data_IF_702494514659
#
_entry.id   IF_702494514659
#
_cell.length_a   1.000
_cell.length_b   1.000
_cell.length_c   1.000
_cell.angle_alpha   90.00
_cell.angle_beta   90.00
_cell.angle_gamma   90.00
#
_symmetry.space_group_name_H-M   'P 1'
#
loop_
_entity.id
_entity.type
_entity.pdbx_description
1 polymer ?
#
# COMPACT_ATOMS: atom_id res chain seq x y z
N UNK A 1 9.94 -20.96 5.54
CA UNK A 1 9.12 -20.73 4.64
C UNK A 1 8.53 -19.11 4.87
N UNK A 2 8.98 -18.44 3.75
CA UNK A 2 8.01 -16.79 4.15
C UNK A 2 6.65 -16.58 3.45
N UNK A 3 5.68 -16.07 4.03
CA UNK A 3 4.42 -15.39 4.04
C UNK A 3 4.03 -14.47 3.62
N UNK A 4 4.02 -13.50 2.80
CA UNK A 4 3.64 -12.52 2.71
C UNK A 4 1.92 -12.38 2.71
N UNK A 5 1.76 -11.53 3.98
CA UNK A 5 0.63 -11.36 4.47
C UNK A 5 0.09 -9.92 4.79
N UNK A 6 -1.16 -9.96 4.02
CA UNK A 6 -2.06 -8.68 3.57
C UNK A 6 -2.45 -8.63 4.86
N UNK A 7 -2.95 -7.01 5.64
CA UNK A 7 -2.84 -6.68 6.51
C UNK A 7 -4.43 -5.43 6.21
N UNK A 8 -5.23 -5.36 6.94
CA UNK A 8 -6.19 -4.34 7.15
C UNK A 8 -5.74 -2.85 6.49
N UNK A 9 -6.32 -2.14 5.96
CA UNK A 9 -5.97 -0.28 5.27
C UNK A 9 -6.69 0.26 5.78
N UNK A 10 -7.73 0.00 7.19
CA UNK A 10 -8.54 0.77 7.99
C UNK A 10 -9.94 0.41 8.89
N UNK A 11 -10.53 -0.93 8.17
CA UNK A 11 -11.72 -1.74 8.89
C UNK A 11 -11.02 -3.13 9.41
N UNK A 12 -10.78 -3.27 10.36
CA UNK A 12 -9.90 -4.85 10.96
C UNK A 12 -10.83 -6.31 10.08
N UNK A 13 -12.02 -5.65 10.29
CA UNK A 13 -13.10 -6.83 9.50
C UNK A 13 -12.16 -7.15 8.14
N UNK A 14 -11.65 -6.71 7.64
CA UNK A 14 -10.94 -7.13 6.07
C UNK A 14 -9.83 -7.95 6.19
N UNK A 15 -9.63 -8.26 7.01
CA UNK A 15 -8.19 -9.37 6.93
C UNK A 15 -9.03 -10.98 7.09
N UNK A 16 -8.05 -11.28 6.44
CA UNK A 16 -8.74 -12.95 5.54
C UNK A 16 -8.47 -14.14 6.77
N UNK A 17 -9.60 -14.88 7.55
CA UNK A 17 -8.99 -16.07 8.03
C UNK A 17 -8.18 -16.90 7.92
N UNK A 18 -7.17 -16.93 6.37
CA UNK A 18 -6.48 -17.05 6.14
C UNK A 18 -4.97 -16.25 6.73
N UNK A 19 -4.77 -15.25 6.45
CA UNK A 19 -4.20 -14.19 7.34
C UNK A 19 -4.28 -14.83 8.51
N UNK A 20 -5.33 -14.50 9.54
CA UNK A 20 -5.12 -14.70 11.27
C UNK A 20 -4.73 -16.34 11.72
N UNK A 21 -5.09 -17.23 10.73
CA UNK A 21 -4.43 -18.78 11.01
C UNK A 21 -2.79 -18.42 10.63
N UNK A 22 -2.44 -18.10 9.80
CA UNK A 22 -0.76 -17.90 8.99
C UNK A 22 -0.11 -17.04 10.26
N UNK A 23 -0.61 -15.83 10.82
CA UNK A 23 0.06 -15.34 12.09
C UNK A 23 -0.05 -15.61 13.35
N UNK A 24 -0.88 -16.96 13.81
CA UNK A 24 -0.77 -17.48 14.66
C UNK A 24 0.09 -18.78 14.50
N UNK A 25 0.09 -19.49 13.33
CA UNK A 25 1.06 -20.62 13.03
C UNK A 25 2.45 -19.73 12.90
N UNK A 26 2.86 -18.82 12.23
CA UNK A 26 3.76 -18.13 11.84
C UNK A 26 4.81 -18.37 13.12
N UNK A 27 6.87 -18.71 13.11
CA UNK A 27 7.34 -19.05 14.29
C UNK A 27 7.89 -17.30 15.26
N UNK A 28 7.62 -16.22 13.31
CA UNK A 28 8.44 -15.05 13.56
C UNK A 28 7.44 -14.08 12.58
N UNK A 29 7.12 -12.79 13.03
CA UNK A 29 6.51 -11.75 12.29
C UNK A 29 7.55 -10.89 11.91
N UNK A 30 7.66 -10.50 10.63
CA UNK A 30 8.65 -9.43 10.01
C UNK A 30 7.51 -8.28 9.93
N UNK A 31 7.87 -6.94 10.60
CA UNK A 31 6.88 -5.83 10.16
C UNK A 31 7.93 -5.00 10.44
N UNK A 32 7.49 -3.46 9.63
CA UNK A 32 7.67 -1.97 9.55
C UNK A 32 7.62 -1.63 11.09
N UNK A 33 6.41 -1.77 11.59
CA UNK A 33 6.23 -0.94 13.25
C UNK A 33 5.88 -2.00 14.03
N UNK A 34 6.82 -2.33 15.07
CA UNK A 34 6.16 -3.67 16.13
C UNK A 34 5.08 -2.94 16.71
N UNK A 35 4.55 -2.06 17.18
CA UNK A 35 4.18 -1.36 17.77
C UNK A 35 2.25 -1.06 17.21
N UNK A 36 1.90 -1.20 15.92
CA UNK A 36 1.27 -1.18 15.13
C UNK A 36 0.68 -2.67 14.99
N UNK A 37 1.73 -3.62 14.34
CA UNK A 37 1.64 -4.80 14.28
C UNK A 37 1.15 -5.53 15.92
N UNK A 38 2.09 -5.11 16.93
CA UNK A 38 1.57 -5.66 18.08
C UNK A 38 -0.32 -5.15 18.46
N UNK A 39 -0.27 -4.09 17.90
CA UNK A 39 -2.07 -3.37 18.06
C UNK A 39 -2.91 -4.46 17.77
N UNK A 40 -2.40 -4.73 16.07
CA UNK A 40 -2.99 -5.80 15.52
C UNK A 40 -3.57 -7.15 15.81
N UNK A 41 -2.55 -7.45 16.14
CA UNK A 41 -2.26 -8.79 16.54
C UNK A 41 -3.05 -9.00 18.05
N UNK A 42 -3.06 -8.05 19.20
CA UNK A 42 -3.86 -8.16 20.17
C UNK A 42 -5.34 -7.79 19.70
N UNK A 43 -5.61 -7.24 18.84
CA UNK A 43 -7.12 -7.18 18.69
C UNK A 43 -7.76 -8.72 18.55
N UNK A 44 -7.05 -9.56 17.65
CA UNK A 44 -7.25 -10.80 17.45
C UNK A 44 -7.09 -12.02 18.61
N UNK A 45 -6.70 -11.80 19.76
CA UNK A 45 -5.82 -12.31 20.85
C UNK A 45 -4.64 -13.48 20.35
N UNK A 46 -3.62 -12.87 19.59
CA UNK A 46 -3.05 -13.26 18.69
C UNK A 46 -1.21 -13.01 19.42
N UNK A 47 -1.06 -13.86 20.28
CA UNK A 47 0.23 -13.69 21.33
C UNK A 47 1.82 -13.36 19.93
N UNK A 48 1.95 -12.36 20.65
CA UNK A 48 3.34 -11.36 19.54
C UNK A 48 4.38 -11.44 20.19
N UNK A 49 4.47 -11.25 21.76
CA UNK A 49 5.89 -11.11 22.73
C UNK A 49 6.97 -11.46 21.71
N UNK A 50 7.62 -11.73 22.24
CA UNK A 50 9.54 -12.53 21.24
C UNK A 50 9.47 -12.71 19.95
N UNK A 51 7.99 -12.77 19.21
CA UNK A 51 7.86 -13.13 17.59
C UNK A 51 8.19 -12.22 16.91
N UNK A 52 8.15 -10.37 17.08
CA UNK A 52 8.19 -9.66 16.40
C UNK A 52 9.17 -9.37 15.86
N UNK A 53 9.99 -9.19 14.55
CA UNK A 53 10.86 -8.88 14.04
C UNK A 53 10.94 -7.09 13.40
N UNK A 54 11.12 -6.78 13.96
CA UNK A 54 11.42 -4.57 12.99
C UNK A 54 12.31 -4.92 11.96
N UNK A 55 11.59 -4.84 10.61
CA UNK A 55 12.17 -4.33 9.17
C UNK A 55 11.51 -3.45 8.54
N UNK A 56 12.54 -2.39 8.52
CA UNK A 56 12.36 -1.02 7.72
C UNK A 56 13.00 -0.91 6.02
N UNK A 57 12.43 -0.44 5.53
CA UNK A 57 13.25 0.24 4.21
C UNK A 57 14.90 0.45 3.94
N UNK A 58 15.45 0.79 5.77
CA UNK A 58 16.22 1.07 6.27
C UNK A 58 17.43 0.54 6.76
N UNK A 59 16.83 -0.37 6.88
CA UNK A 59 16.94 -1.97 7.97
C UNK A 59 18.33 -2.51 7.51
N UNK A 60 19.45 -2.12 7.85
CA UNK A 60 20.85 -2.41 7.28
C UNK A 60 20.61 -4.18 7.05
N UNK A 61 21.93 -4.22 5.56
CA UNK A 61 21.78 -5.50 5.42
C UNK A 61 21.71 -7.14 6.04
N UNK A 62 22.46 -6.51 7.60
CA UNK A 62 22.35 -7.08 8.66
C UNK A 62 20.97 -8.18 9.03
N UNK A 63 19.72 -7.09 9.36
CA UNK A 63 18.45 -7.67 9.28
C UNK A 63 17.97 -8.33 8.07
N UNK A 64 17.77 -8.35 7.22
CA UNK A 64 17.73 -9.13 6.35
C UNK A 64 17.95 -10.03 6.25
N UNK A 65 19.85 -10.28 6.73
CA UNK A 65 20.49 -11.79 6.47
C UNK A 65 19.93 -12.36 7.71
N UNK A 66 20.08 -11.63 8.80
CA UNK A 66 18.87 -12.39 10.18
C UNK A 66 17.88 -12.88 9.34
N UNK A 67 17.07 -12.33 8.88
CA UNK A 67 15.59 -13.35 8.60
C UNK A 67 15.81 -14.22 7.70
N UNK A 68 17.00 -13.91 6.76
CA UNK A 68 17.00 -15.48 5.86
C UNK A 68 17.45 -16.77 5.97
N UNK A 69 18.78 -15.76 7.68
CA UNK A 69 19.18 -17.52 8.14
C UNK A 69 18.09 -18.29 8.86
N UNK A 70 16.57 -17.34 9.76
CA UNK A 70 16.13 -18.30 10.41
C UNK A 70 14.66 -18.91 9.21
N UNK A 71 15.02 -18.14 8.17
CA UNK A 71 14.36 -19.18 7.14
C UNK A 71 15.13 -20.05 6.62
N UNK A 72 16.17 -20.24 6.24
CA UNK A 72 17.12 -21.49 6.14
C UNK A 72 16.99 -22.40 7.27
N UNK A 73 17.27 -21.98 8.39
CA UNK A 73 17.08 -23.02 9.68
C UNK A 73 15.39 -23.43 9.66
N UNK A 74 14.37 -23.10 8.56
CA UNK A 74 12.87 -23.53 8.46
C UNK A 74 11.94 -23.16 9.09
N UNK A 75 12.23 -21.92 10.33
CA UNK A 75 11.35 -21.05 10.76
C UNK A 75 10.20 -20.63 9.24
N UNK A 76 8.65 -20.47 10.47
CA UNK A 76 8.10 -19.68 9.31
C UNK A 76 8.05 -18.40 9.65
N UNK A 77 8.20 -18.05 8.47
CA UNK A 77 8.15 -16.11 9.25
C UNK A 77 7.00 -15.33 8.04
N UNK A 78 6.15 -14.99 8.89
CA UNK A 78 5.47 -13.91 7.90
C UNK A 78 5.56 -12.30 7.87
N UNK A 79 5.55 -11.91 6.76
CA UNK A 79 6.19 -10.70 6.36
C UNK A 79 4.45 -9.83 6.51
N UNK A 80 4.27 -8.59 7.11
CA UNK A 80 3.29 -7.77 7.34
C UNK A 80 4.17 -6.08 7.03
N UNK A 81 3.45 -5.37 6.33
CA UNK A 81 3.30 -4.20 6.52
C UNK A 81 2.31 -3.50 7.56
N UNK A 82 1.95 -2.01 7.49
CA UNK A 82 1.72 -1.56 8.80
C UNK A 82 0.04 -1.25 7.89
N UNK A 83 -0.19 -1.52 7.00
CA UNK A 83 -1.33 -1.62 6.32
C UNK A 83 -1.55 -2.07 4.95
N UNK A 84 -2.35 -2.97 4.31
CA UNK A 84 -2.21 -3.45 3.01
C UNK A 84 -1.36 -4.34 3.06
N UNK A 85 -1.07 -5.28 1.49
CA UNK A 85 -0.12 -5.97 1.17
C UNK A 85 1.49 -5.58 0.58
N UNK A 86 2.40 -6.48 1.68
CA UNK A 86 3.72 -6.15 1.87
C UNK A 86 4.37 -6.16 0.55
N UNK A 87 5.16 -5.11 0.01
CA UNK A 87 5.72 -5.46 -1.39
C UNK A 87 5.51 -3.90 -2.24
N UNK A 88 4.11 -3.11 -1.86
CA UNK A 88 3.16 -2.77 -2.51
C UNK A 88 3.54 -0.67 -2.29
N UNK A 89 4.57 -0.63 -2.30
CA UNK A 89 4.90 0.87 -2.10
C UNK A 89 5.42 0.78 -0.58
N UNK A 90 6.10 -0.51 -0.05
CA UNK A 90 6.43 -0.79 1.01
C UNK A 90 7.83 -1.43 1.15
N UNK A 91 8.85 -1.71 2.26
CA UNK A 91 10.02 -2.09 2.18
C UNK A 91 10.55 -3.69 1.75
N UNK A 92 9.08 -4.29 1.94
CA UNK A 92 8.68 -5.91 1.55
C UNK A 92 9.80 -6.48 0.17
N UNK A 93 10.01 -5.40 -0.37
CA UNK A 93 10.50 -6.27 -1.90
C UNK A 93 11.92 -6.83 -1.78
N UNK A 94 12.51 -6.06 -0.81
CA UNK A 94 14.36 -6.50 -0.93
C UNK A 94 14.13 -8.04 -0.18
N UNK A 95 13.56 -8.11 0.94
CA UNK A 95 13.48 -9.56 1.47
C UNK A 95 12.83 -10.26 0.90
N UNK A 96 11.73 -10.23 0.16
CA UNK A 96 11.05 -11.10 -0.70
C UNK A 96 12.26 -12.05 -2.14
N UNK A 97 12.59 -10.80 -2.55
CA UNK A 97 13.61 -11.20 -2.96
C UNK A 97 14.70 -11.90 -2.61
N UNK A 98 15.68 -11.66 -1.77
CA UNK A 98 16.46 -12.25 -1.05
C UNK A 98 15.98 -13.65 -0.47
N UNK A 99 14.55 -13.78 -0.18
CA UNK A 99 13.95 -15.25 0.29
C UNK A 99 14.20 -16.28 -1.13
N UNK A 100 13.85 -15.44 -2.08
CA UNK A 100 13.78 -16.12 -3.20
C UNK A 100 14.90 -17.01 -3.82
N UNK A 101 15.97 -15.71 -4.12
CA UNK A 101 17.22 -16.05 -4.25
C UNK A 101 18.19 -17.18 -3.25
N UNK A 102 17.68 -17.22 -2.00
CA UNK A 102 18.19 -18.59 -1.09
C UNK A 102 17.52 -19.74 -1.33
N UNK A 103 16.67 -20.05 -2.11
CA UNK A 103 15.57 -20.73 -2.36
C UNK A 103 14.47 -21.07 -1.77
N UNK A 104 14.04 -19.94 -0.88
CA UNK A 104 12.95 -20.23 0.04
C UNK A 104 11.80 -19.92 -0.37
N UNK A 105 10.47 -21.20 0.15
CA UNK A 105 9.31 -20.83 -0.30
C UNK A 105 8.71 -19.72 0.17
N UNK A 106 7.91 -18.91 -1.02
CA UNK A 106 7.44 -17.79 -1.03
C UNK A 106 5.90 -17.92 -0.88
N UNK A 107 5.17 -17.44 -0.26
CA UNK A 107 3.68 -17.61 -0.11
C UNK A 107 2.67 -16.53 -0.26
N UNK A 108 2.16 -16.19 -0.94
CA UNK A 108 1.47 -14.64 -1.30
C UNK A 108 0.15 -15.14 -0.31
N UNK A 109 -0.57 -14.67 1.03
CA UNK A 109 -1.63 -14.76 1.77
C UNK A 109 -2.30 -13.62 1.07
N UNK A 110 -3.28 -13.47 0.27
CA UNK A 110 -4.20 -12.58 0.07
C UNK A 110 -5.24 -11.33 0.89
N UNK A 111 -5.73 -10.33 0.92
CA UNK A 111 -6.19 -9.50 1.29
C UNK A 111 -6.43 -8.09 0.81
N UNK A 112 -6.30 -7.42 1.64
CA UNK A 112 -6.64 -5.99 1.72
C UNK A 112 -5.79 -5.36 0.60
N UNK A 113 -6.01 -4.37 -0.47
CA UNK A 113 -5.28 -3.28 -1.46
C UNK A 113 -6.25 -2.08 -1.15
N UNK A 114 -5.69 -0.99 -1.06
CA UNK A 114 -6.33 0.15 -1.31
C UNK A 114 -6.01 0.74 -2.99
N UNK A 115 -4.92 0.08 -3.65
CA UNK A 115 -4.93 -0.01 -5.07
C UNK A 115 -6.33 -0.31 -5.91
N UNK A 116 -6.88 -1.59 -5.30
CA UNK A 116 -7.83 -2.40 -6.02
C UNK A 116 -8.85 -2.15 -5.61
N UNK A 117 -9.03 -1.84 -4.26
CA UNK A 117 -10.33 -0.95 -3.67
C UNK A 117 -10.72 0.33 -4.05
N UNK A 118 -9.62 1.02 -4.62
CA UNK A 118 -10.10 2.45 -4.89
C UNK A 118 -10.33 1.92 -6.70
N UNK A 119 -9.73 1.17 -7.37
CA UNK A 119 -10.03 0.94 -8.87
C UNK A 119 -10.58 0.30 -9.53
N UNK A 120 -11.75 -0.29 -8.61
CA UNK A 120 -12.70 -1.28 -8.98
C UNK A 120 -13.78 -0.60 -8.57
N UNK A 121 -13.79 0.62 -7.67
CA UNK A 121 -14.83 1.47 -6.88
C UNK A 121 -14.80 3.11 -7.65
N UNK A 122 -13.61 2.88 -8.75
CA UNK A 122 -13.89 3.48 -9.54
C UNK A 122 -14.80 3.85 -10.83
N UNK A 123 -14.99 3.26 -11.61
CA UNK A 123 -16.11 3.27 -12.34
C UNK A 123 -14.78 3.75 -13.54
N UNK A 124 -13.73 3.09 -14.10
CA UNK A 124 -12.92 3.18 -14.68
C UNK A 124 -12.75 2.08 -15.23
N UNK A 125 -12.40 1.77 -16.33
CA UNK A 125 -11.97 0.54 -16.98
C UNK A 125 -10.69 -0.18 -16.12
N UNK A 126 -11.28 -1.76 -15.81
CA UNK A 126 -10.20 -2.05 -15.03
C UNK A 126 -8.98 -3.61 -15.63
N UNK A 127 -9.47 -3.34 -17.04
CA UNK A 127 -8.91 -4.89 -17.75
C UNK A 127 -7.55 -4.32 -17.81
N UNK A 128 -6.86 -3.44 -17.98
CA UNK A 128 -5.63 -3.10 -18.00
C UNK A 128 -5.10 -1.64 -17.41
N UNK A 129 -4.20 -1.59 -16.19
CA UNK A 129 -3.96 -0.34 -15.51
C UNK A 129 -2.61 -0.92 -15.20
N UNK A 130 -2.11 0.86 -14.76
CA UNK A 130 -0.38 1.04 -14.37
C UNK A 130 -0.77 1.55 -12.93
N UNK A 131 -0.40 1.16 -12.28
CA UNK A 131 0.20 1.60 -10.74
C UNK A 131 1.60 1.78 -10.56
N UNK A 132 1.81 3.51 -10.44
CA UNK A 132 2.69 3.48 -9.69
C UNK A 132 3.36 4.03 -8.40
N UNK A 133 2.51 3.72 -7.50
CA UNK A 133 3.06 4.29 -6.21
C UNK A 133 2.57 5.54 -6.23
N UNK A 134 3.60 6.16 -5.11
CA UNK A 134 3.67 7.56 -4.81
C UNK A 134 4.63 8.24 -6.11
N UNK A 135 4.35 9.00 -6.46
CA UNK A 135 4.71 9.80 -7.95
C UNK A 135 6.07 10.93 -7.23
N UNK A 136 6.99 11.18 -7.66
CA UNK A 136 7.91 11.56 -7.03
C UNK A 136 7.78 12.96 -6.70
N UNK A 137 8.81 13.58 -5.96
CA UNK A 137 8.73 14.91 -4.97
C UNK A 137 9.04 16.13 -5.90
N UNK A 138 10.56 15.32 -6.80
CA UNK A 138 10.99 16.93 -7.27
C UNK A 138 11.85 16.12 -8.52
N UNK A 139 12.94 15.25 -8.36
CA UNK A 139 13.25 14.78 -9.60
C UNK A 139 12.69 13.34 -10.74
N UNK A 140 12.65 13.32 -11.74
CA UNK A 140 11.75 13.03 -12.95
C UNK A 140 10.38 13.35 -11.94
N UNK A 141 9.26 13.81 -11.50
CA UNK A 141 8.14 14.38 -11.53
C UNK A 141 7.38 14.53 -12.29
N UNK A 142 8.37 15.90 -13.42
CA UNK A 142 7.67 16.57 -14.30
C UNK A 142 7.71 15.49 -15.74
N UNK A 143 8.91 14.77 -15.73
CA UNK A 143 8.96 13.64 -16.90
C UNK A 143 7.99 12.77 -16.66
N UNK A 144 7.50 11.71 -15.60
CA UNK A 144 6.87 11.12 -15.37
C UNK A 144 5.30 11.68 -15.83
N UNK A 145 5.00 12.89 -15.20
CA UNK A 145 3.56 13.33 -15.64
C UNK A 145 3.81 14.07 -17.14
N UNK A 146 4.71 14.04 -17.86
CA UNK A 146 4.37 14.41 -19.44
C UNK A 146 4.53 13.07 -19.97
N UNK A 147 4.98 12.01 -19.41
CA UNK A 147 5.02 10.13 -19.95
C UNK A 147 3.21 10.14 -19.80
N UNK A 148 2.47 10.70 -18.91
CA UNK A 148 1.38 9.81 -18.58
C UNK A 148 0.54 10.99 -19.42
N UNK A 149 0.54 11.70 -20.21
CA UNK A 149 -0.81 12.57 -21.39
C UNK A 149 -1.18 11.75 -22.27
N UNK A 150 -0.42 10.75 -22.70
CA UNK A 150 -0.85 9.99 -23.88
C UNK A 150 -0.77 8.39 -23.31
N UNK A 151 -1.39 8.58 -21.66
CA UNK A 151 -1.83 7.05 -21.17
C UNK A 151 -2.91 6.30 -22.40
N UNK A 152 -3.00 5.15 -22.26
CA UNK A 152 -3.59 4.20 -23.02
C UNK A 152 -4.60 3.52 -22.11
N UNK A 153 -4.05 3.19 -20.86
CA UNK A 153 -4.53 2.63 -19.93
C UNK A 153 -4.62 3.02 -18.62
N UNK A 154 -6.08 2.76 -17.45
CA UNK A 154 -6.33 3.69 -16.52
C UNK A 154 -4.80 3.80 -15.28
N UNK A 155 -4.82 4.84 -14.84
CA UNK A 155 -3.45 5.02 -13.98
C UNK A 155 -4.04 5.20 -12.51
N UNK A 156 -3.44 4.62 -11.91
CA UNK A 156 -3.69 4.47 -10.20
C UNK A 156 -2.18 5.04 -9.64
N UNK A 157 -2.27 5.83 -9.13
CA UNK A 157 -1.13 6.38 -8.03
C UNK A 157 -1.65 6.41 -6.53
N UNK A 158 -0.67 6.16 -5.91
CA UNK A 158 -0.66 7.07 -3.78
C UNK A 158 -0.73 8.32 -3.95
N UNK A 159 -1.00 9.59 -3.12
CA UNK A 159 -0.96 10.42 -2.93
C UNK A 159 -1.17 10.80 -1.27
N UNK A 160 0.00 11.93 -0.61
CA UNK A 160 -0.11 12.31 0.52
C UNK A 160 -0.79 13.35 0.57
N UNK A 161 -1.58 13.41 2.10
CA UNK A 161 -2.06 14.69 2.49
C UNK A 161 -1.74 15.90 2.21
N UNK A 162 -0.35 15.54 2.40
CA UNK A 162 0.29 16.64 2.60
C UNK A 162 1.05 17.79 0.59
N UNK A 163 0.70 16.86 -0.17
CA UNK A 163 0.54 17.14 -1.47
C UNK A 163 -0.14 16.93 -2.39
N UNK A 164 -1.27 16.83 -2.35
CA UNK A 164 -2.75 16.20 -3.03
C UNK A 164 -2.69 17.30 -3.89
N UNK A 165 -3.10 18.80 -2.78
CA UNK A 165 -3.71 20.10 -3.53
C UNK A 165 -2.40 20.38 -5.05
N UNK A 166 -1.28 20.13 -4.15
CA UNK A 166 -0.34 20.36 -5.37
C UNK A 166 -0.41 19.63 -6.53
N UNK A 167 -0.81 18.27 -6.33
CA UNK A 167 -0.65 17.06 -7.30
C UNK A 167 -2.01 17.27 -8.22
N UNK A 168 -3.06 17.89 -7.78
CA UNK A 168 -3.98 18.21 -8.67
C UNK A 168 -3.93 19.27 -9.00
N UNK A 169 -3.43 20.26 -8.94
CA UNK A 169 -3.12 21.75 -9.36
C UNK A 169 -1.86 20.92 -10.75
N UNK A 170 -1.05 20.44 -10.77
CA UNK A 170 -0.04 20.23 -11.85
C UNK A 170 -0.63 19.25 -12.40
N UNK A 171 -2.04 18.09 -12.02
CA UNK A 171 -2.79 17.36 -12.98
C UNK A 171 -3.91 18.28 -13.80
N UNK A 172 -4.01 19.34 -13.39
CA UNK A 172 -4.93 20.11 -14.45
C UNK A 172 -4.31 20.48 -15.59
N UNK A 173 -3.11 21.19 -15.54
CA UNK A 173 -1.69 21.98 -15.82
C UNK A 173 -1.25 20.59 -17.21
N UNK A 174 -1.12 19.49 -16.54
CA UNK A 174 -0.65 18.46 -17.57
C UNK A 174 -2.04 17.37 -18.40
N UNK A 175 -2.96 17.79 -17.81
CA UNK A 175 -4.12 16.67 -18.46
C UNK A 175 -5.09 17.55 -18.45
N UNK A 176 -5.25 18.92 -18.20
CA UNK A 176 -6.46 19.45 -18.49
C UNK A 176 -7.68 19.35 -17.64
N UNK A 177 -8.63 20.43 -17.77
CA UNK A 177 -9.49 20.16 -16.42
C UNK A 177 -10.60 19.53 -16.44
N UNK A 178 -10.85 18.94 -17.84
CA UNK A 178 -12.49 18.56 -18.11
C UNK A 178 -11.57 16.90 -18.19
N UNK A 179 -10.26 16.74 -17.58
CA UNK A 179 -9.73 15.23 -17.41
C UNK A 179 -10.77 14.11 -16.18
N UNK A 180 -11.60 13.43 -16.49
CA UNK A 180 -12.32 12.52 -15.48
C UNK A 180 -11.00 11.95 -14.18
N UNK A 181 -11.80 11.85 -13.25
CA UNK A 181 -10.47 11.26 -12.09
C UNK A 181 -11.55 10.76 -11.15
N UNK A 182 -11.15 9.99 -10.28
CA UNK A 182 -11.56 9.74 -9.39
C UNK A 182 -10.50 9.58 -7.88
N UNK A 183 -11.07 10.18 -7.04
CA UNK A 183 -9.92 10.12 -5.99
C UNK A 183 -10.38 9.59 -4.53
N UNK A 184 -10.04 8.39 -4.18
CA UNK A 184 -10.53 7.66 -3.01
C UNK A 184 -9.79 8.33 -1.33
N UNK A 185 -10.60 8.31 -0.56
CA UNK A 185 -9.93 8.38 0.75
C UNK A 185 -10.55 8.40 1.92
N UNK A 186 -9.92 7.29 2.86
CA UNK A 186 -10.41 7.06 4.36
C UNK A 186 -10.83 5.79 3.78
N UNK A 187 -10.28 5.41 2.67
CA UNK A 187 -10.55 3.64 2.25
C UNK A 187 -10.56 2.89 2.96
N UNK A 188 -12.48 2.13 3.46
CA UNK A 188 -12.45 1.19 4.47
C UNK A 188 -12.62 1.43 5.96
N UNK A 189 -12.76 3.11 5.98
CA UNK A 189 -12.49 3.68 7.18
C UNK A 189 -14.29 4.17 7.68
N UNK A 190 -14.15 4.95 8.59
CA UNK A 190 -15.62 5.97 9.19
C UNK A 190 -16.35 6.72 8.17
N UNK A 191 -14.82 7.55 7.50
CA UNK A 191 -15.29 8.39 6.59
C UNK A 191 -14.88 8.12 5.12
N UNK A 192 -14.78 6.92 4.71
CA UNK A 192 -14.37 6.90 3.18
C UNK A 192 -15.34 7.08 2.27
N UNK A 193 -14.72 7.97 1.11
CA UNK A 193 -15.20 8.44 0.28
C UNK A 193 -14.63 8.73 -1.41
N UNK A 194 -15.34 8.73 -2.32
CA UNK A 194 -14.96 8.81 -3.35
C UNK A 194 -15.61 9.56 -3.95
N UNK A 195 -14.55 11.04 -4.41
CA UNK A 195 -14.64 12.10 -5.21
C UNK A 195 -14.93 11.76 -6.42
N UNK A 196 -15.91 11.88 -7.05
CA UNK A 196 -15.73 11.23 -9.12
C UNK A 196 -16.30 13.23 -9.36
N UNK A 197 -15.62 13.26 -11.10
CA UNK A 197 -15.80 14.21 -11.16
C UNK A 197 -14.54 14.61 -12.67
N UNK A 198 -14.27 15.95 -13.01
CA UNK A 198 -13.28 16.21 -13.36
C UNK A 198 -11.78 16.78 -12.75
N UNK A 199 -10.87 16.75 -12.99
CA UNK A 199 -9.94 17.08 -12.34
C UNK A 199 -10.02 18.97 -11.68
N UNK A 200 -11.00 19.54 -12.22
CA UNK A 200 -11.15 20.80 -11.77
C UNK A 200 -12.01 21.15 -10.60
N UNK A 201 -13.51 19.99 -10.96
CA UNK A 201 -14.54 19.36 -9.92
C UNK A 201 -13.79 19.21 -8.67
N UNK A 202 -12.98 18.06 -8.61
CA UNK A 202 -12.43 17.82 -7.72
C UNK A 202 -11.42 18.22 -6.90
N UNK A 203 -10.39 19.01 -7.56
CA UNK A 203 -9.27 20.17 -7.31
C UNK A 203 -10.39 21.38 -6.18
N UNK A 204 -11.36 21.87 -6.47
CA UNK A 204 -12.19 22.87 -6.29
C UNK A 204 -13.15 22.13 -4.76
N UNK A 205 -13.74 21.19 -4.63
CA UNK A 205 -14.13 19.99 -3.69
C UNK A 205 -13.40 19.91 -3.04
N UNK A 206 -11.77 19.58 -3.09
CA UNK A 206 -10.79 19.62 -2.02
C UNK A 206 -10.44 21.09 -1.18
N UNK A 207 -10.43 21.94 -1.71
CA UNK A 207 -10.09 23.15 -1.46
C UNK A 207 -11.32 23.68 -0.46
N UNK A 208 -12.30 23.44 -0.50
CA UNK A 208 -13.69 24.02 0.06
C UNK A 208 -14.01 23.27 1.55
N UNK A 209 -13.38 22.23 1.16
CA UNK A 209 -13.80 20.92 2.55
C UNK A 209 -12.87 21.02 3.93
N UNK A 210 -11.85 21.95 3.39
CA UNK A 210 -10.31 22.18 4.12
C UNK A 210 -10.19 20.88 5.09
N UNK A 211 -10.76 19.35 4.69
CA UNK A 211 -10.81 18.23 5.04
C UNK A 211 -9.78 17.66 4.32
N UNK A 212 -8.23 17.67 4.45
CA UNK A 212 -7.57 17.35 3.71
C UNK A 212 -6.53 16.44 4.96
N UNK A 213 -7.04 15.08 5.21
CA UNK A 213 -6.46 14.51 6.10
C UNK A 213 -5.99 12.86 5.14
N UNK A 214 -4.88 12.46 5.96
CA UNK A 214 -5.16 10.86 5.22
C UNK A 214 -4.37 10.73 4.20
N UNK A 215 -4.54 9.69 3.82
CA UNK A 215 -3.72 9.13 2.24
C UNK A 215 -4.74 8.90 0.98
N UNK A 216 -4.89 9.35 0.10
CA UNK A 216 -5.20 9.23 -1.10
C UNK A 216 -5.05 8.36 -2.11
N UNK A 217 -5.75 7.42 -2.95
CA UNK A 217 -5.72 6.80 -4.04
C UNK A 217 -6.79 7.61 -5.08
N UNK A 218 -5.96 8.26 -6.34
CA UNK A 218 -6.19 8.60 -7.38
C UNK A 218 -6.31 7.72 -8.49
N UNK A 219 -7.14 7.73 -8.70
CA UNK A 219 -7.21 6.85 -10.32
C UNK A 219 -8.29 7.78 -11.27
N UNK A 220 -7.31 7.96 -12.75
CA UNK A 220 -7.60 8.24 -14.26
C UNK A 220 -7.46 7.75 -15.04
#
# INVERSE_FOLDING_TARGET
MLSIVSTPIGNLEDITLRALRTLKEADYIACEDTRMTGQLLGYYDIENGWRLLSFHSHSGFSKVDKIIELLQEWKHIALVSDAGTPGISDPGYVLIKKAIEAGVTVTPIPGASAVLSALVASGFDCHQYLYLGFIPVKKWRQTMLKSLQNKEHTVVIYESVHRIEKTLQEFEEYFGADTPMVVGREITKKFEEFARGTIYEIREYFKKEGKIKWEFVIVF
#
